data_IF_258682640939
#
_entry.id   IF_258682640939
#
_cell.length_a   1.000
_cell.length_b   1.000
_cell.length_c   1.000
_cell.angle_alpha   90.00
_cell.angle_beta   90.00
_cell.angle_gamma   90.00
#
_symmetry.space_group_name_H-M   'P 1'
#
loop_
_entity.id
_entity.type
_entity.pdbx_description
1 polymer ?
#
# COMPACT_ATOMS: atom_id res chain seq x y z
N UNK A 1 -7.30 -21.49 -3.08
CA UNK A 1 -8.56 -20.98 -3.08
C UNK A 1 -8.51 -20.77 -4.44
N UNK A 2 -8.83 -21.41 -5.68
CA UNK A 2 -8.93 -20.95 -6.98
C UNK A 2 -10.92 -21.16 -7.12
N UNK A 3 -11.52 -20.90 -6.76
CA UNK A 3 -12.97 -20.80 -7.01
C UNK A 3 -13.50 -19.81 -6.50
N UNK A 4 -12.97 -18.84 -5.42
CA UNK A 4 -13.24 -17.40 -5.37
C UNK A 4 -12.55 -16.55 -5.77
N UNK A 5 -13.38 -16.03 -6.96
CA UNK A 5 -12.66 -14.72 -7.63
C UNK A 5 -13.59 -13.20 -6.93
N UNK A 6 -12.81 -11.93 -7.41
CA UNK A 6 -13.07 -10.97 -6.94
C UNK A 6 -14.83 -10.93 -7.85
N UNK A 7 -14.84 -11.55 -9.01
CA UNK A 7 -16.89 -11.43 -9.15
C UNK A 7 -18.00 -12.20 -8.04
N UNK A 8 -17.25 -13.35 -8.00
CA UNK A 8 -18.25 -13.70 -6.66
C UNK A 8 -18.18 -13.06 -5.59
N UNK A 9 -17.28 -12.31 -4.73
CA UNK A 9 -17.07 -11.46 -3.72
C UNK A 9 -18.38 -10.17 -3.92
N UNK A 10 -18.13 -9.33 -5.57
CA UNK A 10 -18.63 -8.32 -5.58
C UNK A 10 -20.23 -8.62 -5.72
N UNK A 11 -20.83 -10.02 -5.97
CA UNK A 11 -21.95 -10.45 -6.06
C UNK A 11 -22.29 -10.71 -4.38
N UNK A 12 -21.34 -11.62 -3.87
CA UNK A 12 -21.80 -11.63 -2.44
C UNK A 12 -22.12 -9.71 -1.90
N UNK A 13 -21.44 -9.51 -1.89
CA UNK A 13 -21.85 -7.25 -1.65
C UNK A 13 -22.55 -7.40 -2.17
N UNK A 14 -23.15 -7.95 -3.32
CA UNK A 14 -24.65 -6.82 -4.09
C UNK A 14 -25.65 -7.67 -3.32
N UNK A 15 -25.68 -8.63 -2.89
CA UNK A 15 -26.48 -9.72 -2.35
C UNK A 15 -26.80 -9.35 -1.01
N UNK A 16 -25.80 -9.33 -0.42
CA UNK A 16 -25.63 -8.67 0.90
C UNK A 16 -26.74 -7.26 1.44
N UNK A 17 -26.22 -6.22 0.18
CA UNK A 17 -26.29 -4.86 0.73
C UNK A 17 -27.68 -5.13 0.08
N UNK A 18 -28.08 -5.42 -1.27
CA UNK A 18 -30.01 -5.20 -1.54
C UNK A 18 -30.69 -6.52 -0.66
N UNK A 19 -30.44 -7.08 0.63
CA UNK A 19 -31.19 -7.61 1.58
C UNK A 19 -31.07 -6.42 2.73
N UNK A 20 -30.44 -6.48 3.16
CA UNK A 20 -29.30 -5.55 4.48
C UNK A 20 -29.32 -3.89 4.28
N UNK A 21 -29.05 -3.61 3.42
CA UNK A 21 -28.69 -2.32 2.92
C UNK A 21 -29.40 -1.06 1.84
N UNK A 22 -30.70 -1.85 1.67
CA UNK A 22 -31.65 -1.10 0.55
C UNK A 22 -31.58 0.74 1.08
N UNK A 23 -31.58 1.04 0.17
CA UNK A 23 -31.36 2.58 0.23
C UNK A 23 -30.44 3.63 0.43
N UNK A 24 -29.32 2.47 1.40
CA UNK A 24 -28.30 2.98 1.59
C UNK A 24 -27.23 3.05 0.08
N UNK A 25 -26.54 4.66 0.19
CA UNK A 25 -25.72 4.63 -0.88
C UNK A 25 -23.98 4.03 -0.43
N UNK A 26 -23.37 4.13 -1.15
CA UNK A 26 -22.01 3.67 -1.12
C UNK A 26 -21.12 5.02 -0.89
N UNK A 27 -20.60 5.24 0.33
CA UNK A 27 -19.80 6.56 0.58
C UNK A 27 -18.38 5.67 0.36
N UNK A 28 -17.82 6.17 -1.01
CA UNK A 28 -16.71 6.59 -1.37
C UNK A 28 -15.80 6.99 -0.12
N UNK A 29 -14.52 6.25 0.16
CA UNK A 29 -14.07 7.23 1.95
C UNK A 29 -12.98 7.70 1.34
N UNK A 30 -13.52 8.98 1.11
CA UNK A 30 -13.03 10.38 1.32
C UNK A 30 -12.60 10.88 2.90
N UNK A 31 -11.30 10.27 3.41
CA UNK A 31 -10.53 11.10 4.00
C UNK A 31 -9.69 12.14 3.78
N UNK A 32 -10.11 12.86 2.68
CA UNK A 32 -9.52 13.84 2.65
C UNK A 32 -9.79 14.01 1.11
N UNK A 33 -11.04 15.08 1.56
CA UNK A 33 -11.75 15.93 0.48
C UNK A 33 -11.37 16.93 -0.50
N UNK A 34 -9.88 17.67 0.67
CA UNK A 34 -9.29 18.65 -0.21
C UNK A 34 -8.06 18.40 -1.23
N UNK A 35 -6.93 16.97 -0.58
CA UNK A 35 -6.45 16.38 -1.58
C UNK A 35 -6.40 15.98 -2.82
N UNK A 36 -7.51 15.04 -2.75
CA UNK A 36 -8.61 14.37 -3.87
C UNK A 36 -8.80 15.51 -4.95
N UNK A 37 -9.56 16.61 -4.54
CA UNK A 37 -9.77 17.60 -5.62
C UNK A 37 -8.77 18.43 -6.16
N UNK A 38 -7.66 18.63 -5.71
CA UNK A 38 -6.01 18.56 -6.31
C UNK A 38 -5.37 18.24 -6.89
N UNK A 39 -5.96 16.90 -6.82
CA UNK A 39 -5.29 15.74 -7.83
C UNK A 39 -6.17 15.24 -9.12
N UNK A 40 -7.53 15.59 -8.92
CA UNK A 40 -8.60 15.48 -10.07
C UNK A 40 -8.35 16.85 -10.90
N UNK A 41 -7.68 17.81 -10.53
CA UNK A 41 -7.88 19.29 -11.47
C UNK A 41 -6.18 18.87 -12.48
N UNK A 42 -5.97 17.83 -12.00
CA UNK A 42 -4.46 17.42 -13.36
C UNK A 42 -4.89 16.11 -14.16
N UNK A 43 -6.47 15.90 -14.19
CA UNK A 43 -6.75 15.02 -15.56
C UNK A 43 -6.10 13.60 -15.72
N UNK A 44 -7.18 13.49 -14.87
CA UNK A 44 -7.11 11.73 -15.15
C UNK A 44 -8.59 10.97 -15.55
N UNK A 45 -7.98 9.81 -16.38
CA UNK A 45 -8.91 8.89 -17.21
C UNK A 45 -9.99 8.50 -16.48
N UNK A 46 -9.70 8.25 -14.72
CA UNK A 46 -10.84 8.34 -13.69
C UNK A 46 -12.56 8.87 -13.73
N UNK A 47 -12.12 10.31 -14.20
CA UNK A 47 -13.11 10.87 -14.51
C UNK A 47 -14.61 10.50 -14.32
N UNK A 48 -14.79 9.76 -15.57
CA UNK A 48 -15.88 9.96 -16.03
C UNK A 48 -17.22 8.67 -15.22
N UNK A 49 -16.21 7.63 -14.95
CA UNK A 49 -17.24 6.34 -13.71
C UNK A 49 -17.34 7.34 -12.21
N UNK A 50 -16.05 7.58 -11.85
CA UNK A 50 -16.16 7.89 -10.82
C UNK A 50 -16.78 9.29 -10.96
N UNK A 51 -16.55 10.18 -11.15
CA UNK A 51 -17.64 11.73 -11.09
C UNK A 51 -19.15 11.22 -11.31
N UNK A 52 -19.10 10.46 -12.62
CA UNK A 52 -20.64 9.50 -12.35
C UNK A 52 -21.26 9.86 -11.06
N UNK A 53 -20.06 8.37 -10.26
CA UNK A 53 -20.77 8.23 -8.90
C UNK A 53 -21.05 8.91 -7.99
N UNK A 54 -19.90 10.28 -7.96
CA UNK A 54 -20.77 11.57 -7.45
C UNK A 54 -21.34 12.54 -7.55
N UNK A 55 -21.75 12.37 -9.02
CA UNK A 55 -23.05 13.20 -9.00
C UNK A 55 -24.34 12.17 -8.69
N UNK A 56 -24.03 11.45 -8.55
CA UNK A 56 -25.55 9.90 -8.90
C UNK A 56 -25.93 10.20 -7.26
N UNK A 57 -24.94 10.17 -6.46
CA UNK A 57 -24.81 10.26 -4.99
C UNK A 57 -25.15 11.73 -4.41
N UNK A 58 -24.79 13.15 -4.79
CA UNK A 58 -25.28 14.33 -4.96
C UNK A 58 -26.50 14.58 -4.78
N UNK A 59 -27.10 14.09 -5.87
CA UNK A 59 -28.45 13.32 -6.42
C UNK A 59 -29.58 12.92 -5.79
N UNK A 60 -28.93 11.91 -4.88
CA UNK A 60 -29.57 10.37 -4.24
C UNK A 60 -29.91 9.86 -5.22
N UNK A 61 -29.75 9.71 -6.06
CA UNK A 61 -30.31 8.59 -7.45
C UNK A 61 -29.76 7.34 -7.74
N UNK A 62 -28.15 7.31 -7.19
CA UNK A 62 -28.09 6.15 -7.02
C UNK A 62 -28.21 4.95 -6.25
N UNK A 63 -28.84 3.31 -6.58
CA UNK A 63 -28.89 2.46 -6.01
C UNK A 63 -27.52 1.72 -6.10
N UNK A 64 -27.01 1.94 -4.73
CA UNK A 64 -25.92 0.58 -4.38
C UNK A 64 -25.67 -0.09 -5.95
N UNK A 65 -24.37 -0.37 -6.30
CA UNK A 65 -23.91 -1.45 -7.28
C UNK A 65 -22.42 -2.00 -6.83
N UNK A 66 -22.13 -2.90 -6.26
CA UNK A 66 -21.20 -3.26 -5.67
C UNK A 66 -20.11 -3.07 -6.85
N UNK A 67 -20.25 -3.55 -7.94
CA UNK A 67 -18.90 -3.66 -9.01
C UNK A 67 -18.81 -2.81 -9.53
N UNK A 68 -19.96 -1.09 -10.08
CA UNK A 68 -19.73 -0.18 -10.78
C UNK A 68 -19.01 0.48 -9.50
N UNK A 69 -18.88 0.35 -8.05
CA UNK A 69 -18.19 0.80 -7.44
C UNK A 69 -16.58 0.54 -6.81
N UNK A 70 -16.85 -1.14 -6.80
CA UNK A 70 -15.50 -1.22 -7.49
C UNK A 70 -14.55 -0.74 -8.66
N UNK A 71 -15.10 -0.64 -9.45
CA UNK A 71 -13.99 -1.05 -10.79
C UNK A 71 -13.64 1.09 -11.04
N UNK A 72 -14.96 1.87 -10.39
CA UNK A 72 -14.40 3.06 -10.32
C UNK A 72 -13.60 3.33 -8.94
N UNK A 73 -13.89 3.08 -7.50
CA UNK A 73 -12.53 2.79 -7.13
C UNK A 73 -10.75 2.26 -7.40
N UNK A 74 -10.82 0.85 -8.24
CA UNK A 74 -9.89 0.00 -8.88
C UNK A 74 -9.13 1.31 -9.84
N UNK A 75 -9.99 1.51 -10.68
CA UNK A 75 -9.42 2.47 -11.74
C UNK A 75 -8.72 3.44 -11.03
N UNK A 76 -9.54 4.41 -10.82
CA UNK A 76 -8.97 5.24 -9.61
C UNK A 76 -7.60 5.12 -9.40
N UNK A 77 -7.95 3.76 -8.31
CA UNK A 77 -6.43 3.37 -7.43
C UNK A 77 -5.46 2.99 -8.38
N UNK A 78 -5.55 2.54 -9.68
CA UNK A 78 -4.26 2.52 -11.24
C UNK A 78 -3.94 3.63 -11.09
N UNK A 79 -4.33 5.18 -11.40
CA UNK A 79 -3.59 6.24 -11.44
C UNK A 79 -3.07 6.55 -10.73
N UNK A 80 -2.89 6.60 -9.45
CA UNK A 80 -2.32 7.29 -8.53
C UNK A 80 -0.54 6.95 -8.87
N UNK A 81 0.19 7.77 -8.50
CA UNK A 81 1.32 6.86 -8.35
C UNK A 81 1.55 6.97 -6.49
N UNK A 82 2.39 5.96 -6.33
CA UNK A 82 2.61 5.73 -4.72
C UNK A 82 3.20 6.62 -4.26
N UNK A 83 2.18 8.29 -3.87
CA UNK A 83 2.60 9.35 -3.40
C UNK A 83 2.82 9.42 -1.75
N UNK A 84 3.94 9.90 -1.23
CA UNK A 84 4.55 9.93 0.14
C UNK A 84 3.08 10.74 0.95
N UNK A 85 2.90 11.84 0.54
CA UNK A 85 1.54 12.26 1.37
C UNK A 85 0.83 11.55 1.73
N UNK A 86 0.08 10.68 0.62
CA UNK A 86 -1.18 10.72 0.36
C UNK A 86 -1.47 8.65 0.83
N UNK A 87 -0.63 7.68 1.46
CA UNK A 87 -0.07 6.77 1.22
C UNK A 87 -0.76 6.37 3.23
N UNK A 88 -0.88 7.32 3.37
CA UNK A 88 -1.63 7.67 4.77
C UNK A 88 -3.25 8.09 5.02
N UNK A 89 -3.76 8.87 4.14
CA UNK A 89 -4.21 9.61 4.03
C UNK A 89 -5.37 9.35 3.13
N UNK A 90 -4.68 9.18 1.85
CA UNK A 90 -5.76 8.20 0.74
C UNK A 90 -6.21 6.78 0.94
N UNK A 91 -6.10 6.72 2.15
CA UNK A 91 -6.15 5.13 2.25
C UNK A 91 -7.26 4.23 1.88
N UNK A 92 -6.62 3.46 1.16
CA UNK A 92 -7.20 2.14 0.54
C UNK A 92 -8.50 1.75 1.54
N UNK A 93 -8.01 1.87 3.14
CA UNK A 93 -8.73 1.78 3.87
C UNK A 93 -10.45 1.92 3.70
N UNK A 94 -10.87 1.14 3.29
CA UNK A 94 -12.57 0.91 3.29
C UNK A 94 -12.92 0.28 4.55
N UNK A 95 -14.50 0.16 4.81
CA UNK A 95 -14.93 -0.46 5.62
C UNK A 95 -14.32 -1.57 6.60
N UNK A 96 -14.68 -2.26 7.79
CA UNK A 96 -14.48 -2.95 8.75
C UNK A 96 -15.14 -4.25 7.81
N UNK A 97 -15.04 -4.44 6.91
CA UNK A 97 -15.82 -5.28 5.52
C UNK A 97 -15.43 -6.93 6.40
N UNK A 98 -14.58 -7.40 7.12
CA UNK A 98 -13.21 -7.89 6.91
C UNK A 98 -13.83 -8.14 8.42
N UNK A 99 -14.57 -9.44 8.81
CA UNK A 99 -14.94 -10.31 9.87
C UNK A 99 -13.10 -10.48 11.02
N UNK A 100 -13.11 -10.21 12.38
CA UNK A 100 -11.33 -10.29 12.33
C UNK A 100 -10.86 -10.97 12.68
N UNK A 101 -11.46 -12.06 12.77
CA UNK A 101 -10.53 -13.72 12.94
C UNK A 101 -10.22 -13.81 11.26
N UNK A 102 -10.46 -13.50 10.33
CA UNK A 102 -10.70 -13.43 8.72
C UNK A 102 -9.19 -14.01 8.47
N UNK A 103 -8.47 -14.98 8.25
CA UNK A 103 -7.16 -16.02 8.20
C UNK A 103 -6.65 -14.73 6.72
N UNK A 104 -5.83 -14.22 6.90
CA UNK A 104 -5.52 -13.51 5.92
C UNK A 104 -4.31 -14.40 4.86
N UNK A 105 -4.98 -14.38 3.63
CA UNK A 105 -4.63 -15.31 2.22
C UNK A 105 -3.21 -14.83 2.38
N UNK A 106 -1.98 -15.74 2.44
CA UNK A 106 -0.80 -15.20 2.69
C UNK A 106 -0.61 -15.10 0.36
N UNK A 107 -1.01 -16.08 -0.06
CA UNK A 107 -0.91 -16.05 -1.45
C UNK A 107 -1.02 -14.86 -1.86
N UNK A 108 -1.98 -13.90 -1.50
CA UNK A 108 -2.43 -13.08 -2.08
C UNK A 108 -1.10 -11.84 -1.45
N UNK A 109 -0.62 -11.53 -0.49
CA UNK A 109 0.31 -10.64 0.18
C UNK A 109 1.58 -11.03 -0.58
N UNK A 110 2.13 -12.51 -1.03
CA UNK A 110 3.68 -12.64 -1.67
C UNK A 110 3.48 -13.09 -2.87
N UNK A 111 2.77 -12.49 -3.51
CA UNK A 111 2.99 -12.99 -5.19
C UNK A 111 2.78 -13.82 -6.01
N UNK A 112 3.27 -14.09 -6.80
CA UNK A 112 3.15 -12.85 -8.07
C UNK A 112 1.70 -12.96 -8.43
N UNK A 113 1.54 -11.50 -8.52
CA UNK A 113 -0.12 -10.70 -8.84
C UNK A 113 -0.02 -10.76 -10.55
N UNK A 114 -0.96 -11.89 -10.85
CA UNK A 114 -2.15 -11.66 -12.00
C UNK A 114 -3.16 -10.74 -11.51
N UNK A 115 -3.78 -9.96 -12.91
CA UNK A 115 -4.92 -9.10 -12.84
C UNK A 115 -5.80 -9.56 -11.76
N UNK A 116 -6.22 -10.56 -11.30
CA UNK A 116 -7.20 -11.05 -10.77
C UNK A 116 -6.50 -11.28 -9.07
N UNK A 117 -5.67 -11.57 -8.88
CA UNK A 117 -5.03 -11.00 -7.48
C UNK A 117 -4.72 -9.77 -7.42
N UNK A 118 -4.47 -9.40 -8.25
CA UNK A 118 -4.35 -7.51 -8.19
C UNK A 118 -5.92 -7.06 -7.62
N UNK A 119 -6.89 -7.06 -8.39
CA UNK A 119 -8.17 -6.96 -7.87
C UNK A 119 -8.79 -7.45 -6.61
N UNK A 120 -8.44 -8.72 -6.37
CA UNK A 120 -8.33 -9.32 -4.95
C UNK A 120 -7.69 -8.52 -3.65
N UNK A 121 -6.01 -8.49 -3.99
CA UNK A 121 -5.91 -7.69 -3.29
C UNK A 121 -6.46 -6.42 -3.04
N UNK A 122 -6.49 -5.74 -3.80
CA UNK A 122 -7.08 -4.05 -3.79
C UNK A 122 -8.09 -4.48 -2.82
N UNK A 123 -9.45 -5.08 -3.11
CA UNK A 123 -10.76 -5.25 -2.59
C UNK A 123 -10.16 -5.63 -0.62
N UNK A 124 -9.21 -6.66 -0.66
CA UNK A 124 -8.72 -7.17 0.74
C UNK A 124 -8.14 -5.93 1.76
N UNK A 125 -7.49 -5.09 0.87
CA UNK A 125 -6.92 -4.01 1.61
C UNK A 125 -8.26 -2.91 1.77
N UNK A 126 -9.21 -2.80 1.03
CA UNK A 126 -10.03 -1.88 0.77
C UNK A 126 -11.42 -1.93 1.82
N UNK A 127 -11.62 -3.62 2.27
CA UNK A 127 -12.20 -4.22 3.10
C UNK A 127 -11.93 -4.36 4.49
N UNK A 128 -10.13 -3.29 4.97
CA UNK A 128 -9.90 -3.53 6.13
C UNK A 128 -9.24 -4.14 6.71
N UNK A 129 -8.55 -5.15 6.18
CA UNK A 129 -7.47 -5.70 6.65
C UNK A 129 -6.57 -5.59 8.06
N UNK A 130 -5.72 -4.32 6.98
CA UNK A 130 -5.05 -3.98 8.32
C UNK A 130 -5.50 -3.31 9.20
N UNK A 131 -5.90 -3.37 9.71
CA UNK A 131 -7.54 -2.54 11.16
C UNK A 131 -6.61 -3.27 12.11
N UNK A 132 -6.35 -2.53 13.58
CA UNK A 132 -5.45 -3.38 14.28
C UNK A 132 -5.90 -4.87 15.11
N UNK A 133 -7.32 -4.90 15.14
CA UNK A 133 -8.43 -5.97 15.36
C UNK A 133 -7.54 -7.09 14.98
N UNK A 134 -6.71 -7.28 13.51
CA UNK A 134 -6.72 -8.11 12.67
C UNK A 134 -5.78 -9.04 12.71
N UNK A 135 -4.95 -9.12 13.63
CA UNK A 135 -3.46 -9.60 14.03
C UNK A 135 -2.40 -9.25 13.87
N UNK A 136 -1.01 -9.96 13.82
CA UNK A 136 0.52 -9.19 13.42
C UNK A 136 0.74 -10.49 12.30
N UNK A 137 1.00 -9.62 11.34
CA UNK A 137 1.33 -10.12 9.54
C UNK A 137 2.86 -10.67 10.39
N UNK A 138 2.69 -11.85 9.61
CA UNK A 138 4.22 -12.83 10.08
C UNK A 138 5.68 -11.65 9.20
N UNK A 139 6.89 -11.91 10.11
CA UNK A 139 7.42 -10.80 9.40
C UNK A 139 8.37 -11.63 8.44
N UNK A 140 8.06 -13.11 7.89
CA UNK A 140 8.39 -13.76 7.10
C UNK A 140 7.47 -13.45 5.51
N UNK A 141 6.04 -13.34 5.85
CA UNK A 141 5.41 -12.73 4.71
C UNK A 141 5.67 -11.10 4.76
N UNK A 142 5.74 -10.55 5.11
CA UNK A 142 6.23 -9.24 4.94
C UNK A 142 7.45 -8.74 4.13
N UNK A 143 8.51 -9.39 4.82
CA UNK A 143 10.13 -10.04 3.61
C UNK A 143 9.31 -10.66 2.26
N UNK A 144 8.57 -11.56 2.57
CA UNK A 144 8.71 -12.40 1.14
C UNK A 144 7.71 -11.39 -0.06
N UNK A 145 6.80 -10.23 0.55
CA UNK A 145 5.93 -9.14 0.16
C UNK A 145 7.03 -8.28 -0.32
N UNK A 146 7.35 -7.76 0.59
CA UNK A 146 8.80 -6.84 0.35
C UNK A 146 9.54 -7.28 -1.24
N UNK A 147 9.98 -8.57 -1.08
CA UNK A 147 11.01 -9.04 -2.39
C UNK A 147 10.08 -8.99 -3.44
N UNK A 148 8.87 -9.45 -3.39
CA UNK A 148 8.03 -9.71 -4.36
C UNK A 148 7.55 -8.37 -4.97
N UNK A 149 7.18 -7.31 -4.54
CA UNK A 149 6.78 -6.40 -5.39
C UNK A 149 8.20 -5.32 -4.97
N UNK A 150 8.75 -5.01 -4.49
CA UNK A 150 9.88 -4.07 -5.09
C UNK A 150 11.22 -3.98 -5.37
N UNK A 151 11.75 -5.63 -5.29
CA UNK A 151 13.09 -5.78 -4.98
C UNK A 151 13.32 -6.29 -6.34
N UNK A 152 12.42 -7.80 -6.73
CA UNK A 152 12.79 -8.31 -7.48
C UNK A 152 12.08 -7.97 -9.35
N UNK A 153 10.89 -7.95 -9.13
CA UNK A 153 9.92 -7.27 -10.22
C UNK A 153 11.13 -6.17 -11.20
N UNK A 154 11.35 -6.32 -12.19
CA UNK A 154 12.14 -5.45 -13.10
C UNK A 154 11.22 -4.03 -13.50
N UNK A 155 9.90 -4.53 -13.45
CA UNK A 155 9.19 -3.03 -12.90
C UNK A 155 8.02 -3.05 -11.99
N UNK A 156 8.48 -2.21 -11.09
CA UNK A 156 7.40 -2.33 -9.99
C UNK A 156 6.14 -1.82 -10.30
N UNK A 157 5.38 -2.80 -9.43
CA UNK A 157 3.61 -2.28 -10.21
C UNK A 157 3.31 -1.28 -8.86
N UNK A 158 2.93 -0.05 -9.11
CA UNK A 158 2.43 1.12 -8.41
C UNK A 158 1.16 0.48 -7.74
N UNK A 159 0.36 -0.29 -8.12
CA UNK A 159 -0.82 -0.59 -7.51
C UNK A 159 -0.45 -1.80 -6.28
N UNK A 160 -0.30 -3.09 -6.51
CA UNK A 160 0.82 -3.85 -5.71
C UNK A 160 1.35 -2.86 -4.37
N UNK A 161 2.39 -2.39 -4.79
CA UNK A 161 2.99 -1.09 -3.67
C UNK A 161 2.32 -0.75 -2.94
N UNK A 162 1.19 0.47 -3.36
CA UNK A 162 0.31 0.74 -2.42
C UNK A 162 -0.60 0.27 -1.55
N UNK A 163 -1.26 -1.42 -2.26
CA UNK A 163 -2.01 -2.12 -1.60
C UNK A 163 -1.40 -2.81 -0.17
N UNK A 164 0.30 -3.29 -0.76
CA UNK A 164 0.78 -3.86 0.59
C UNK A 164 1.44 -2.49 1.69
N UNK A 165 2.11 -1.58 0.85
CA UNK A 165 2.00 0.08 2.10
C UNK A 165 1.96 -0.44 3.90
N UNK A 166 0.63 -0.46 4.01
CA UNK A 166 -0.05 -0.30 5.30
C UNK A 166 1.18 -2.00 5.88
N UNK A 167 1.20 -2.79 5.32
CA UNK A 167 2.12 -4.15 5.81
C UNK A 167 3.46 -3.77 6.42
N UNK A 168 4.13 -3.26 4.77
CA UNK A 168 5.48 -3.32 5.17
C UNK A 168 5.80 -2.39 5.84
N UNK A 169 5.53 -1.02 6.02
CA UNK A 169 5.33 0.16 6.89
C UNK A 169 5.47 -0.19 8.52
N UNK A 170 4.60 -1.04 8.67
CA UNK A 170 4.44 -1.56 10.17
C UNK A 170 5.08 -1.40 11.56
N UNK A 171 4.97 -0.86 12.35
CA UNK A 171 5.90 -0.08 13.38
C UNK A 171 6.18 -1.61 13.69
N UNK A 172 5.72 -2.98 13.79
CA UNK A 172 6.90 -3.90 14.37
C UNK A 172 8.06 -4.28 13.51
N UNK A 173 9.15 -4.53 14.58
CA UNK A 173 10.56 -4.69 13.60
C UNK A 173 10.73 -5.61 12.83
N UNK A 174 11.50 -5.69 11.99
CA UNK A 174 11.57 -7.14 11.26
C UNK A 174 13.13 -7.64 12.17
N UNK A 175 13.59 -8.98 11.52
CA UNK A 175 14.79 -9.30 12.01
C UNK A 175 16.08 -8.43 11.61
N UNK A 176 16.58 -8.08 12.01
CA UNK A 176 17.71 -6.75 11.77
C UNK A 176 18.60 -7.12 10.70
N UNK A 177 19.36 -8.26 10.82
CA UNK A 177 20.06 -8.48 9.71
C UNK A 177 18.62 -9.02 8.68
N UNK A 178 17.94 -9.37 8.41
CA UNK A 178 17.17 -9.65 6.83
C UNK A 178 16.77 -8.17 6.78
N UNK A 179 16.49 -7.72 7.74
CA UNK A 179 16.07 -5.99 7.36
C UNK A 179 16.88 -5.61 6.43
N UNK A 180 18.13 -5.32 6.87
CA UNK A 180 19.25 -5.10 6.29
C UNK A 180 19.54 -5.14 5.11
N UNK A 181 20.07 -6.79 5.11
CA UNK A 181 20.01 -7.23 3.55
C UNK A 181 19.24 -6.51 2.74
N UNK A 182 17.66 -6.25 2.86
CA UNK A 182 16.64 -5.67 2.44
C UNK A 182 17.03 -4.58 1.87
N UNK A 183 17.78 -3.97 3.06
CA UNK A 183 17.61 -1.97 2.46
C UNK A 183 18.76 -2.19 1.48
N UNK A 184 20.15 -2.75 1.62
CA UNK A 184 20.88 -2.82 0.75
C UNK A 184 20.58 -3.21 -0.70
N UNK A 185 19.64 -4.28 -1.03
CA UNK A 185 18.82 -4.81 -1.91
C UNK A 185 18.47 -3.60 -2.77
N UNK A 186 17.93 -2.73 -2.12
CA UNK A 186 16.92 -1.33 -2.55
C UNK A 186 17.72 -0.41 -2.85
N UNK A 187 18.79 0.21 -1.81
CA UNK A 187 19.73 0.78 -2.27
C UNK A 187 20.45 0.90 -3.55
N UNK A 188 20.59 -0.40 -4.01
CA UNK A 188 21.38 -1.33 -5.29
C UNK A 188 20.31 -1.33 -6.24
N UNK A 189 18.87 -1.25 -6.12
CA UNK A 189 18.25 -0.93 -7.37
C UNK A 189 17.93 0.20 -7.44
N UNK A 190 17.67 1.11 -6.73
CA UNK A 190 17.75 2.58 -6.92
C UNK A 190 18.85 3.04 -7.54
N UNK A 191 20.31 2.91 -7.35
CA UNK A 191 21.56 2.88 -7.77
C UNK A 191 21.83 2.31 -9.19
N UNK A 192 20.98 1.15 -9.70
CA UNK A 192 20.95 0.81 -10.68
C UNK A 192 20.37 1.35 -11.80
N UNK A 193 19.59 2.24 -11.75
CA UNK A 193 18.27 3.09 -12.41
C UNK A 193 17.20 1.80 -13.13
N UNK A 194 16.80 2.38 -14.28
CA UNK A 194 15.30 1.69 -15.09
C UNK A 194 14.10 1.70 -13.89
N UNK A 195 13.88 2.41 -13.09
CA UNK A 195 12.82 2.99 -12.20
C UNK A 195 12.61 4.21 -12.96
N UNK A 196 10.86 4.61 -12.97
CA UNK A 196 10.58 5.65 -13.29
C UNK A 196 11.15 6.91 -12.18
N UNK A 197 11.06 7.97 -12.44
CA UNK A 197 11.42 9.24 -11.63
C UNK A 197 10.76 8.77 -10.53
N UNK A 198 8.91 8.88 -10.63
CA UNK A 198 8.42 9.03 -9.51
C UNK A 198 8.41 7.27 -8.77
N UNK A 199 8.96 6.55 -9.01
CA UNK A 199 9.36 5.17 -8.28
C UNK A 199 10.66 5.23 -7.88
N UNK A 200 11.43 5.49 -7.97
CA UNK A 200 12.77 5.92 -7.72
C UNK A 200 12.82 6.88 -6.30
N UNK A 201 11.80 8.15 -6.72
CA UNK A 201 11.87 8.94 -5.47
C UNK A 201 10.82 8.20 -4.56
N UNK A 202 9.90 7.62 -4.47
CA UNK A 202 9.30 6.46 -3.47
C UNK A 202 10.07 5.58 -2.81
N UNK A 203 10.89 4.92 -3.56
CA UNK A 203 12.12 3.57 -2.70
C UNK A 203 12.85 4.58 -2.27
N UNK A 204 13.56 6.05 -2.50
CA UNK A 204 14.49 6.63 -1.82
C UNK A 204 13.40 7.03 -0.23
N UNK A 205 11.87 7.07 -0.06
CA UNK A 205 11.31 7.59 0.85
C UNK A 205 11.09 6.25 1.60
N UNK A 206 10.63 4.84 0.71
CA UNK A 206 10.46 3.85 2.00
C UNK A 206 12.16 2.87 2.32
N UNK A 207 13.37 3.01 1.42
CA UNK A 207 14.16 3.07 2.48
C UNK A 207 14.41 4.15 3.60
N UNK A 208 14.19 5.19 4.01
CA UNK A 208 14.46 6.13 4.89
C UNK A 208 13.47 5.73 6.29
N UNK A 209 12.49 5.40 5.67
CA UNK A 209 11.40 5.23 6.81
C UNK A 209 11.37 3.61 7.37
N UNK A 210 11.88 2.64 6.67
CA UNK A 210 12.33 1.19 7.04
C UNK A 210 13.67 1.07 7.90
N UNK A 211 14.99 2.24 7.78
CA UNK A 211 15.74 2.15 8.30
C UNK A 211 15.51 2.84 9.62
N UNK A 212 14.85 4.27 9.73
CA UNK A 212 13.87 4.77 10.37
C UNK A 212 13.77 3.92 11.73
N UNK A 213 12.95 3.29 11.38
CA UNK A 213 11.68 1.80 11.87
C UNK A 213 12.82 0.98 12.65
N UNK A 214 13.80 0.71 11.84
CA UNK A 214 14.80 -0.02 12.54
C UNK A 214 15.64 0.66 13.46
N UNK A 215 15.99 1.87 13.37
CA UNK A 215 16.82 2.37 14.58
C UNK A 215 15.88 2.42 16.05
N UNK A 216 14.67 2.84 15.42
CA UNK A 216 13.81 2.72 16.80
C UNK A 216 13.08 1.52 17.57
N UNK A 217 13.52 0.77 16.54
CA UNK A 217 13.59 -0.71 17.47
C UNK A 217 14.28 -1.11 18.05
N UNK A 218 15.50 -1.12 17.14
CA UNK A 218 17.02 -1.41 18.50
C UNK A 218 16.99 -0.31 19.28
N UNK A 219 16.52 0.69 19.42
CA UNK A 219 16.32 1.60 20.70
C UNK A 219 15.67 1.34 21.79
N UNK A 220 14.10 0.44 21.25
CA UNK A 220 13.57 0.48 22.32
C UNK A 220 13.34 -1.32 22.89
N UNK A 221 14.73 -2.26 22.36
CA UNK A 221 14.74 -3.42 22.94
C UNK A 221 16.47 -3.87 22.93
N UNK A 222 17.00 -3.31 23.81
CA UNK A 222 18.35 -3.26 24.08
C UNK A 222 18.87 -4.50 24.76
N UNK A 223 17.97 -5.78 24.65
CA UNK A 223 18.37 -6.89 25.05
C UNK A 223 19.08 -7.60 24.48
N UNK A 224 20.66 -7.96 25.08
CA UNK A 224 21.45 -9.32 24.86
C UNK A 224 22.68 -8.81 23.83
N UNK A 225 23.44 -8.59 24.48
CA UNK A 225 24.38 -7.82 23.67
C UNK A 225 25.82 -8.71 22.98
N UNK A 226 25.72 -10.01 23.34
CA UNK A 226 26.73 -10.78 23.19
C UNK A 226 26.42 -11.44 21.38
N UNK A 227 25.70 -11.87 20.37
CA UNK A 227 25.10 -12.28 19.82
C UNK A 227 24.55 -10.53 18.50
N UNK A 228 24.12 -9.90 18.88
CA UNK A 228 23.91 -8.51 18.12
C UNK A 228 24.38 -7.72 17.98
N UNK A 229 26.17 -7.89 17.81
CA UNK A 229 27.06 -6.97 17.87
C UNK A 229 27.38 -7.22 16.08
N UNK A 230 25.95 -7.39 16.04
CA UNK A 230 26.37 -7.23 14.38
C UNK A 230 26.67 -5.89 13.87
N UNK A 231 27.53 -5.56 12.85
CA UNK A 231 28.27 -4.17 13.06
C UNK A 231 27.68 -3.70 11.95
N UNK A 232 26.61 -3.04 12.06
CA UNK A 232 25.87 -2.16 11.18
C UNK A 232 26.43 -0.91 10.86
N UNK A 233 27.93 -0.93 11.70
CA UNK A 233 28.90 -0.11 10.60
C UNK A 233 29.30 -0.59 9.08
N UNK A 234 28.47 -1.40 8.79
CA UNK A 234 28.01 -1.49 6.97
C UNK A 234 28.39 -0.27 6.29
N UNK A 235 30.04 0.72 6.56
CA UNK A 235 30.68 1.42 6.17
C UNK A 235 29.86 1.43 4.59
N UNK A 236 30.04 0.74 3.50
CA UNK A 236 29.22 0.96 2.69
C UNK A 236 27.47 1.06 2.13
N UNK A 237 26.71 0.59 3.12
CA UNK A 237 25.04 1.13 3.34
C UNK A 237 25.14 1.90 3.68
N UNK A 238 26.07 2.36 4.81
CA UNK A 238 25.60 3.86 5.63
C UNK A 238 26.47 5.02 4.31
N UNK A 239 27.35 4.84 3.73
CA UNK A 239 27.80 5.77 2.66
C UNK A 239 26.87 6.21 1.65
N UNK A 240 25.99 4.79 0.82
CA UNK A 240 24.92 4.80 0.48
C UNK A 240 23.70 5.06 0.92
N UNK A 241 23.35 5.10 2.22
CA UNK A 241 22.10 5.31 2.29
C UNK A 241 22.26 7.27 2.63
N UNK A 242 23.40 7.30 3.23
CA UNK A 242 23.54 8.68 2.89
C UNK A 242 23.65 9.72 1.51
N UNK A 243 23.85 9.21 0.38
CA UNK A 243 23.97 9.71 -0.80
C UNK A 243 22.40 9.60 -1.21
N UNK A 244 21.87 8.50 -0.42
CA UNK A 244 20.71 8.46 -1.23
C UNK A 244 19.29 9.35 -0.37
N UNK A 245 19.69 9.52 0.75
CA UNK A 245 18.68 11.12 1.33
C UNK A 245 19.49 12.10 1.63
N UNK A 246 20.16 12.60 1.54
CA UNK A 246 21.00 13.83 1.09
C UNK A 246 20.18 14.66 -0.24
N UNK A 247 19.73 13.75 -0.83
CA UNK A 247 19.47 14.41 -2.78
C UNK A 247 17.67 14.80 -2.19
N UNK A 248 17.45 14.17 -0.85
CA UNK A 248 15.48 14.04 -1.10
C UNK A 248 15.15 16.07 -0.40
N UNK A 249 16.23 16.48 0.22
CA UNK A 249 15.74 17.50 0.93
C UNK A 249 16.15 18.96 0.11
N UNK A 250 16.72 18.67 -1.11
CA UNK A 250 16.33 20.35 -2.05
C UNK A 250 15.01 20.92 -2.83
N UNK A 251 14.29 19.89 -2.86
CA UNK A 251 13.28 20.16 -4.03
C UNK A 251 11.66 19.99 -3.13
N UNK A 252 11.52 20.18 -1.79
CA UNK A 252 10.22 19.99 -1.40
C UNK A 252 9.54 21.32 -1.04
N UNK A 253 10.15 22.42 -0.89
CA UNK A 253 9.33 23.60 -0.44
C UNK A 253 9.06 24.24 -1.39
N UNK A 254 9.18 24.40 -2.61
CA UNK A 254 9.68 25.68 -4.21
C UNK A 254 8.35 25.04 -5.01
N UNK A 255 7.35 24.50 -4.69
CA UNK A 255 6.09 24.02 -5.94
C UNK A 255 4.84 23.86 -5.53
N UNK A 256 4.28 24.56 -4.75
CA UNK A 256 2.65 24.76 -4.72
C UNK A 256 1.85 25.31 -5.11
#
# INVERSE_FOLDING_TARGET
MPWVDIDFILEAQQIWAGKYARGRCYRHYETGGLSIRKLYKMNVHARDRYMQHVRQHQEKTWKFDARACFEADYERALQFPPWVKNITHDSLLGSADLYPDVRTPMYLLTGSWDEEKKRRLFWYVRAGVFQPSNGFINGKVRLASLDAAMISPEKPDPLVIKCLMPILLFRTALQPKAAHNRLVKLCSRVRRGGDTQDMRKFLRYFIREMHKNQQNAMRRHPYDSSEFVFNFKNKFYEERYNELVDEVDGDWEGRI
#
